data_IF_319282326263
#
_entry.id   IF_319282326263
#
_cell.length_a   1.000
_cell.length_b   1.000
_cell.length_c   1.000
_cell.angle_alpha   90.00
_cell.angle_beta   90.00
_cell.angle_gamma   90.00
#
_symmetry.space_group_name_H-M   'P 1'
#
loop_
_entity.id
_entity.type
_entity.pdbx_description
1 polymer ?
#
# COMPACT_ATOMS: atom_id res chain seq x y z
N UNK A 1 35.39 -9.74 -1.66
CA UNK A 1 35.48 -9.80 -0.66
C UNK A 1 35.57 -11.32 0.13
N UNK A 2 36.46 -11.78 1.32
CA UNK A 2 36.58 -13.13 1.62
C UNK A 2 35.60 -13.60 2.02
N UNK A 3 34.80 -14.49 1.80
CA UNK A 3 34.20 -15.20 2.89
C UNK A 3 34.60 -16.10 3.63
N UNK A 4 34.54 -15.53 5.86
CA UNK A 4 35.10 -15.93 6.32
C UNK A 4 34.56 -18.05 6.43
N UNK A 5 35.29 -18.88 7.03
CA UNK A 5 34.49 -20.07 7.18
C UNK A 5 33.50 -20.10 7.62
N UNK A 6 33.18 -19.19 8.87
CA UNK A 6 31.96 -19.39 9.38
C UNK A 6 30.81 -18.78 8.53
N UNK A 7 30.96 -18.19 7.72
CA UNK A 7 29.71 -17.50 6.81
C UNK A 7 29.64 -19.30 5.56
N UNK A 8 30.50 -19.49 4.85
CA UNK A 8 29.77 -20.85 4.11
C UNK A 8 29.27 -21.99 4.92
N UNK A 9 29.86 -22.10 6.58
CA UNK A 9 28.85 -23.08 6.76
C UNK A 9 27.30 -22.68 7.29
N UNK A 10 27.37 -21.34 7.72
CA UNK A 10 26.02 -21.03 7.89
C UNK A 10 24.91 -21.22 6.58
N UNK A 11 25.55 -21.00 5.71
CA UNK A 11 24.97 -21.25 4.02
C UNK A 11 24.77 -22.94 4.03
N UNK A 12 25.63 -23.92 4.27
CA UNK A 12 25.66 -24.66 4.26
C UNK A 12 24.14 -25.72 5.11
N UNK A 13 24.22 -24.86 6.26
CA UNK A 13 23.36 -25.48 7.25
C UNK A 13 21.70 -24.84 6.94
N UNK A 14 21.78 -23.69 6.47
CA UNK A 14 20.48 -23.09 5.61
C UNK A 14 20.45 -24.29 4.25
N UNK A 15 20.89 -24.13 3.77
CA UNK A 15 20.84 -25.02 2.33
C UNK A 15 20.31 -26.48 3.18
N UNK A 16 20.93 -27.03 3.64
CA UNK A 16 20.80 -28.65 4.06
C UNK A 16 19.01 -28.55 4.94
N UNK A 17 19.21 -27.40 6.01
CA UNK A 17 17.33 -26.93 6.10
C UNK A 17 16.40 -27.15 5.47
N UNK A 18 16.42 -26.46 4.50
CA UNK A 18 15.92 -26.12 3.18
C UNK A 18 15.48 -27.59 2.29
N UNK A 19 16.55 -28.53 2.01
CA UNK A 19 16.46 -29.96 1.78
C UNK A 19 15.47 -30.64 2.48
N UNK A 20 15.84 -30.39 3.78
CA UNK A 20 15.20 -31.46 4.67
C UNK A 20 13.82 -30.95 4.95
N UNK A 21 13.35 -29.75 5.19
CA UNK A 21 11.88 -28.99 5.58
C UNK A 21 11.18 -29.85 3.58
N UNK A 22 12.11 -29.85 2.79
CA UNK A 22 11.22 -30.06 1.58
C UNK A 22 11.24 -31.83 1.21
N UNK A 23 11.47 -32.09 2.18
CA UNK A 23 11.62 -33.57 2.18
C UNK A 23 10.48 -34.46 3.25
N UNK A 24 10.35 -33.56 4.23
CA UNK A 24 9.37 -33.67 5.19
C UNK A 24 8.06 -33.41 5.17
N UNK A 25 7.96 -32.66 4.35
CA UNK A 25 6.97 -31.29 4.57
C UNK A 25 6.49 -31.16 3.48
N UNK A 26 7.03 -31.84 2.10
CA UNK A 26 6.98 -30.83 0.86
C UNK A 26 7.77 -30.40 0.26
N UNK A 27 7.89 -30.01 -1.12
CA UNK A 27 8.57 -28.99 -1.71
C UNK A 27 7.78 -27.40 -1.44
N UNK A 28 6.60 -27.30 -1.74
CA UNK A 28 5.64 -26.52 -1.79
C UNK A 28 6.18 -25.84 -0.68
N UNK A 29 6.05 -26.52 0.76
CA UNK A 29 6.90 -25.53 1.96
C UNK A 29 7.99 -24.77 2.13
N UNK A 30 9.15 -25.81 1.86
CA UNK A 30 10.09 -25.06 1.31
C UNK A 30 9.71 -24.00 0.88
N UNK A 31 9.69 -24.13 -0.52
CA UNK A 31 9.94 -22.39 -1.65
C UNK A 31 8.87 -21.81 -0.69
N UNK A 32 7.84 -21.83 -0.05
CA UNK A 32 7.40 -20.57 0.93
C UNK A 32 8.11 -19.91 1.76
N UNK A 33 8.90 -21.49 2.19
CA UNK A 33 9.33 -20.38 3.06
C UNK A 33 10.80 -19.79 2.86
N UNK A 34 11.24 -20.55 1.69
CA UNK A 34 12.05 -19.54 0.63
C UNK A 34 11.93 -18.12 0.13
N UNK A 35 10.48 -18.11 0.16
CA UNK A 35 10.68 -16.87 -0.61
C UNK A 35 10.41 -15.79 0.44
N UNK A 36 9.81 -16.31 1.50
CA UNK A 36 9.94 -15.15 2.97
C UNK A 36 11.53 -14.89 3.22
N UNK A 37 12.20 -15.83 3.17
CA UNK A 37 13.48 -15.69 3.57
C UNK A 37 13.92 -14.31 2.37
N UNK A 38 13.85 -14.82 0.96
CA UNK A 38 14.38 -13.65 0.35
C UNK A 38 13.42 -12.19 0.57
N UNK A 39 12.40 -12.17 1.26
CA UNK A 39 11.61 -11.40 1.01
C UNK A 39 12.09 -10.38 2.44
N UNK A 40 12.32 -11.24 3.57
CA UNK A 40 12.98 -10.63 4.28
C UNK A 40 14.63 -10.17 4.10
N UNK A 41 15.25 -10.44 3.44
CA UNK A 41 16.59 -9.77 3.09
C UNK A 41 16.34 -8.98 2.77
N UNK A 42 15.35 -9.06 1.24
CA UNK A 42 14.91 -7.37 0.81
C UNK A 42 15.01 -6.49 1.79
N UNK A 43 14.22 -6.39 2.71
CA UNK A 43 13.55 -5.84 3.76
C UNK A 43 14.93 -5.36 4.66
N UNK A 44 15.27 -6.43 4.97
CA UNK A 44 17.12 -6.09 6.12
C UNK A 44 17.90 -5.00 5.23
N UNK A 45 18.27 -5.26 3.98
CA UNK A 45 18.58 -3.95 2.73
C UNK A 45 18.52 -3.00 2.72
N UNK A 46 16.65 -2.28 2.81
CA UNK A 46 16.29 -1.65 2.89
C UNK A 46 16.41 -0.79 3.99
N UNK A 47 16.08 -1.86 5.07
CA UNK A 47 16.75 -1.09 6.40
C UNK A 47 18.24 -0.74 6.58
N UNK A 48 19.40 -1.42 6.40
CA UNK A 48 20.23 -0.95 6.13
C UNK A 48 20.61 0.10 5.37
N UNK A 49 20.06 0.05 3.90
CA UNK A 49 20.23 1.46 3.74
C UNK A 49 20.18 2.90 4.16
N UNK A 50 19.00 2.87 5.30
CA UNK A 50 18.61 3.16 6.11
C UNK A 50 19.39 4.18 7.01
N UNK A 51 19.84 3.01 7.88
CA UNK A 51 19.95 3.21 9.29
C UNK A 51 21.79 2.96 9.10
N UNK A 52 22.23 2.63 8.30
CA UNK A 52 23.48 1.89 8.06
C UNK A 52 24.00 3.02 7.14
N UNK A 53 23.87 3.42 5.77
CA UNK A 53 24.04 4.66 5.03
C UNK A 53 23.77 5.91 5.71
N UNK A 54 22.18 6.16 5.73
CA UNK A 54 22.18 7.54 6.21
C UNK A 54 21.66 7.58 7.44
N UNK A 55 21.92 6.71 8.39
CA UNK A 55 22.25 7.25 10.39
C UNK A 55 20.78 7.34 10.25
N UNK A 56 19.64 7.14 9.62
CA UNK A 56 18.16 7.42 10.22
C UNK A 56 17.20 6.18 10.17
N UNK A 57 16.87 6.29 11.57
CA UNK A 57 16.12 5.07 11.71
C UNK A 57 14.78 4.96 11.18
N UNK A 58 14.47 4.37 10.15
CA UNK A 58 12.73 4.42 9.95
C UNK A 58 12.47 2.92 9.56
N UNK A 59 11.12 3.03 10.63
CA UNK A 59 10.18 1.43 10.81
C UNK A 59 9.43 1.45 9.83
N UNK A 60 9.27 2.65 9.20
CA UNK A 60 8.01 2.41 7.93
C UNK A 60 7.93 1.79 7.11
N UNK A 61 8.97 0.72 7.11
CA UNK A 61 9.90 -0.17 5.78
C UNK A 61 8.51 -1.40 5.75
N UNK A 62 7.83 -1.71 6.57
CA UNK A 62 6.65 -2.15 6.66
C UNK A 62 5.41 -1.94 5.85
N UNK A 63 5.48 -0.34 6.26
CA UNK A 63 4.30 0.23 5.67
C UNK A 63 4.42 0.38 4.19
N UNK A 64 5.88 0.18 3.54
CA UNK A 64 5.77 0.51 2.08
C UNK A 64 5.96 -0.99 1.52
N UNK A 65 6.36 -2.06 2.31
CA UNK A 65 5.96 -3.14 1.45
C UNK A 65 4.59 -3.64 1.69
N UNK A 66 3.67 -2.95 2.57
CA UNK A 66 2.26 -3.38 2.65
C UNK A 66 1.41 -2.65 0.92
N UNK A 67 2.37 -1.62 0.72
CA UNK A 67 1.69 -0.73 -0.11
C UNK A 67 2.27 -1.40 -1.31
N UNK A 68 3.16 -2.24 -1.60
CA UNK A 68 3.32 -2.57 -3.02
C UNK A 68 2.88 -4.06 -2.83
N UNK A 69 2.52 -4.78 -1.58
CA UNK A 69 1.84 -6.16 -1.96
C UNK A 69 0.22 -5.30 -1.88
N UNK A 70 -0.61 -4.23 -1.53
CA UNK A 70 -2.11 -3.31 -2.13
C UNK A 70 -2.19 -3.64 -3.77
N UNK A 71 -0.53 -2.99 -4.40
CA UNK A 71 -0.72 -3.05 -5.87
C UNK A 71 -0.68 -4.20 -6.43
N UNK A 72 -0.17 -5.76 -6.02
CA UNK A 72 -0.04 -6.47 -6.11
C UNK A 72 -1.55 -7.13 -6.57
N UNK A 73 -2.56 -6.70 -5.79
CA UNK A 73 -3.47 -7.34 -5.91
C UNK A 73 -4.83 -6.51 -6.50
N UNK A 74 -4.69 -5.30 -6.16
CA UNK A 74 -5.17 -3.86 -7.43
C UNK A 74 -4.95 -4.04 -8.56
N UNK A 75 -3.93 -4.69 -8.89
CA UNK A 75 -3.11 -4.64 -10.42
C UNK A 75 -3.06 -6.28 -11.27
N UNK A 76 -2.92 -7.63 -10.17
CA UNK A 76 -2.89 -8.78 -10.91
C UNK A 76 -4.06 -9.92 -10.47
N UNK A 77 -4.61 -9.19 -9.15
CA UNK A 77 -5.95 -10.02 -9.17
C UNK A 77 -7.08 -10.14 -10.12
N UNK A 78 -7.59 -10.96 -10.24
CA UNK A 78 -8.62 -11.27 -11.58
C UNK A 78 -10.00 -10.64 -11.05
N UNK A 79 -10.66 -9.74 -11.67
CA UNK A 79 -11.78 -9.16 -11.65
C UNK A 79 -12.94 -9.68 -11.06
N UNK A 80 -13.83 -9.30 -9.99
CA UNK A 80 -14.71 -9.92 -9.83
C UNK A 80 -16.09 -9.64 -10.11
N UNK A 81 -16.57 -10.14 -11.43
CA UNK A 81 -17.19 -9.19 -12.04
C UNK A 81 -18.90 -9.38 -11.67
N UNK A 82 -19.27 -10.05 -11.12
CA UNK A 82 -20.74 -9.88 -10.24
C UNK A 82 -20.59 -8.89 -9.45
N UNK A 83 -19.21 -8.76 -8.66
CA UNK A 83 -19.26 -7.26 -7.85
C UNK A 83 -19.42 -5.92 -7.92
N UNK A 84 -18.71 -6.22 -9.34
CA UNK A 84 -18.83 -4.83 -10.34
C UNK A 84 -20.22 -4.68 -11.02
N UNK A 85 -20.75 -5.51 -11.37
CA UNK A 85 -22.27 -5.29 -11.57
C UNK A 85 -23.00 -4.74 -10.68
N UNK A 86 -22.78 -4.83 -9.32
CA UNK A 86 -23.45 -4.68 -8.48
C UNK A 86 -23.50 -3.27 -7.65
N UNK A 87 -22.15 -3.45 -7.72
CA UNK A 87 -21.77 -1.78 -6.72
C UNK A 87 -20.19 -0.79 -8.02
N UNK A 88 -20.05 -1.20 -8.69
CA UNK A 88 -19.14 -0.76 -9.70
C UNK A 88 -19.72 1.28 -10.19
N UNK A 89 -21.15 1.03 -10.21
CA UNK A 89 -21.54 2.08 -10.58
C UNK A 89 -21.51 3.26 -9.70
N UNK A 90 -22.10 2.44 -8.04
CA UNK A 90 -22.12 3.87 -7.03
C UNK A 90 -20.98 4.18 -6.78
N UNK A 91 -19.43 3.19 -6.93
CA UNK A 91 -18.16 3.64 -6.46
C UNK A 91 -17.76 4.41 -7.45
N UNK A 92 -18.11 4.68 -8.77
CA UNK A 92 -17.90 5.52 -9.89
C UNK A 92 -18.17 6.58 -9.80
N UNK A 93 -19.69 6.68 -9.17
CA UNK A 93 -20.35 8.02 -8.88
C UNK A 93 -19.40 8.37 -8.30
N UNK A 94 -19.34 8.05 -6.54
CA UNK A 94 -18.44 8.34 -5.24
C UNK A 94 -17.25 8.76 -6.05
N UNK A 95 -16.65 8.52 -6.75
CA UNK A 95 -15.23 8.76 -7.26
C UNK A 95 -14.83 10.03 -7.97
N UNK A 96 -16.34 10.04 -9.23
CA UNK A 96 -16.42 11.23 -9.78
C UNK A 96 -16.70 12.73 -8.60
N UNK A 97 -18.15 11.89 -7.79
CA UNK A 97 -18.25 13.02 -6.68
C UNK A 97 -17.39 13.91 -5.86
N UNK A 98 -16.51 12.42 -5.71
CA UNK A 98 -15.13 13.45 -5.01
C UNK A 98 -13.68 13.98 -5.98
N UNK A 99 -13.86 13.80 -6.86
CA UNK A 99 -12.84 14.50 -8.38
C UNK A 99 -13.65 15.87 -8.22
N UNK A 100 -15.05 16.04 -8.60
CA UNK A 100 -16.15 17.56 -8.34
C UNK A 100 -15.46 18.18 -7.29
N UNK A 101 -15.95 17.36 -6.19
CA UNK A 101 -15.55 18.32 -5.13
C UNK A 101 -14.03 18.80 -4.87
N UNK A 102 -13.11 18.21 -4.95
CA UNK A 102 -11.71 18.77 -4.93
C UNK A 102 -11.23 19.88 -5.84
N UNK A 103 -12.10 19.66 -7.00
CA UNK A 103 -12.10 20.54 -8.03
C UNK A 103 -13.07 21.84 -7.51
N UNK A 104 -14.30 21.98 -7.13
CA UNK A 104 -15.14 23.13 -6.26
C UNK A 104 -13.84 23.58 -5.38
N UNK A 105 -13.24 22.84 -3.92
CA UNK A 105 -12.93 23.65 -3.22
C UNK A 105 -11.56 24.95 -4.42
N UNK A 106 -10.84 23.71 -4.91
CA UNK A 106 -9.60 24.43 -5.94
C UNK A 106 -10.49 25.61 -6.34
N UNK A 107 -11.50 25.73 -6.82
CA UNK A 107 -12.27 26.92 -7.84
C UNK A 107 -12.38 28.07 -6.97
N UNK A 108 -12.95 27.94 -5.58
CA UNK A 108 -13.37 28.61 -4.78
C UNK A 108 -12.25 29.27 -3.78
N UNK A 109 -11.42 28.51 -3.72
CA UNK A 109 -10.01 29.13 -3.47
C UNK A 109 -9.36 30.20 -4.47
N UNK A 110 -9.40 30.09 -5.79
CA UNK A 110 -8.84 30.67 -6.36
C UNK A 110 -10.29 31.96 -6.69
N UNK A 111 -11.63 31.68 -6.63
CA UNK A 111 -12.60 33.35 -7.15
C UNK A 111 -12.06 33.70 -5.45
N UNK A 112 -12.33 33.24 -4.60
CA UNK A 112 -12.68 33.86 -3.08
C UNK A 112 -11.50 34.38 -2.57
N UNK A 113 -11.56 35.59 -2.35
CA UNK A 113 -9.83 36.54 -1.62
C UNK A 113 -10.19 36.32 -0.56
N UNK A 114 -11.29 36.96 0.19
CA UNK A 114 -11.77 36.94 1.53
C UNK A 114 -11.52 35.54 2.28
N UNK A 115 -10.25 35.37 2.86
CA UNK A 115 -9.94 34.36 3.80
C UNK A 115 -11.05 33.97 4.64
N UNK A 116 -12.05 34.57 5.27
CA UNK A 116 -12.33 34.49 6.49
C UNK A 116 -13.82 33.41 6.19
N UNK A 117 -14.26 34.28 4.87
CA UNK A 117 -15.36 33.99 4.15
C UNK A 117 -15.16 32.33 3.31
N UNK A 118 -13.79 32.17 2.76
CA UNK A 118 -13.70 31.05 2.07
C UNK A 118 -13.30 30.31 2.99
N UNK A 119 -13.17 30.09 4.06
CA UNK A 119 -13.01 28.74 4.92
C UNK A 119 -14.03 28.65 5.36
N UNK A 120 -14.99 29.20 5.51
CA UNK A 120 -16.61 28.85 5.91
C UNK A 120 -17.42 28.34 4.60
N UNK A 121 -17.16 28.62 3.68
CA UNK A 121 -17.56 28.14 2.35
C UNK A 121 -17.07 26.64 2.23
N UNK A 122 -15.76 26.68 1.68
CA UNK A 122 -15.48 25.47 2.09
C UNK A 122 -15.33 24.47 2.80
N UNK A 123 -15.29 24.91 4.12
CA UNK A 123 -15.96 23.81 5.08
C UNK A 123 -17.51 23.74 4.93
N UNK A 124 -18.55 24.04 4.42
CA UNK A 124 -19.74 23.97 4.33
C UNK A 124 -19.53 22.81 2.97
N UNK A 125 -19.36 23.23 1.81
CA UNK A 125 -19.15 22.12 0.57
C UNK A 125 -18.31 20.99 0.97
N UNK A 126 -16.83 20.89 1.62
CA UNK A 126 -16.37 19.45 2.06
C UNK A 126 -17.53 19.08 3.20
N UNK A 127 -18.02 19.64 3.88
CA UNK A 127 -19.30 18.73 5.11
C UNK A 127 -19.49 17.90 4.29
N UNK A 128 -20.94 18.86 3.15
CA UNK A 128 -21.95 18.23 2.29
C UNK A 128 -21.57 17.31 1.55
N UNK A 129 -19.99 17.36 0.44
CA UNK A 129 -19.66 16.77 -0.23
C UNK A 129 -19.15 15.22 0.40
N UNK A 130 -19.00 15.08 1.36
CA UNK A 130 -18.70 13.87 2.41
C UNK A 130 -20.01 13.31 2.54
N UNK A 131 -20.88 14.05 2.82
CA UNK A 131 -22.08 13.22 3.76
C UNK A 131 -22.41 12.41 2.10
N UNK A 132 -22.93 13.32 1.16
CA UNK A 132 -23.33 12.92 -0.09
C UNK A 132 -22.20 11.76 -0.59
N UNK A 133 -20.97 11.92 -0.92
CA UNK A 133 -19.87 10.57 -1.23
C UNK A 133 -20.21 9.84 -0.83
N UNK A 134 -19.99 9.77 0.67
CA UNK A 134 -20.78 8.72 1.72
C UNK A 134 -21.60 7.66 1.63
N UNK A 135 -22.90 8.32 1.22
CA UNK A 135 -24.43 7.49 1.01
C UNK A 135 -24.17 7.04 -0.10
N UNK A 136 -23.54 7.08 -1.20
CA UNK A 136 -22.97 6.80 -2.54
C UNK A 136 -22.26 5.26 -2.72
N UNK A 137 -21.19 5.55 -1.82
CA UNK A 137 -20.20 4.62 -1.20
C UNK A 137 -20.49 3.57 -0.47
N UNK A 138 -20.83 4.27 0.81
CA UNK A 138 -21.46 2.98 1.96
C UNK A 138 -22.82 2.07 0.91
N UNK A 139 -23.65 2.78 0.38
CA UNK A 139 -24.08 1.89 -0.57
C UNK A 139 -23.54 0.77 -1.50
N UNK A 140 -22.54 1.27 -2.16
CA UNK A 140 -21.93 0.09 -2.70
C UNK A 140 -20.89 -0.83 -2.47
N UNK A 141 -20.48 -0.47 -1.53
CA UNK A 141 -19.81 -1.03 -0.35
C UNK A 141 -20.69 -2.43 0.20
N UNK A 142 -22.04 -2.06 0.50
CA UNK A 142 -22.68 -3.14 1.23
C UNK A 142 -23.13 -4.14 0.52
N UNK A 143 -23.33 -3.22 -1.35
CA UNK A 143 -23.63 -4.25 -2.20
C UNK A 143 -22.63 -5.19 -2.40
N UNK A 144 -21.49 -5.15 -2.85
CA UNK A 144 -20.01 -5.75 -3.09
C UNK A 144 -20.25 -6.86 -2.05
N UNK A 145 -20.46 -6.49 -1.06
CA UNK A 145 -19.78 -7.40 0.69
C UNK A 145 -21.57 -8.21 0.49
N UNK A 146 -22.38 -8.15 0.24
CA UNK A 146 -23.26 -9.10 0.05
C UNK A 146 -23.68 -9.99 -1.46
N UNK A 147 -22.49 -9.96 -2.22
CA UNK A 147 -22.56 -10.41 -3.66
C UNK A 147 -21.99 -11.87 -3.06
N UNK A 148 -21.02 -12.13 -2.44
CA UNK A 148 -20.67 -13.60 -1.77
C UNK A 148 -19.70 -13.57 -0.47
N UNK A 149 -20.17 -13.18 0.57
CA UNK A 149 -18.93 -12.81 1.72
C UNK A 149 -17.96 -13.45 1.87
N UNK A 150 -18.11 -14.44 1.62
CA UNK A 150 -16.94 -15.68 1.78
C UNK A 150 -15.77 -15.49 0.64
N UNK A 151 -16.42 -15.55 -0.39
CA UNK A 151 -15.94 -16.15 -1.94
C UNK A 151 -15.07 -14.59 -2.68
N UNK A 152 -16.10 -13.54 -2.88
CA UNK A 152 -16.18 -12.56 -3.39
C UNK A 152 -16.82 -11.15 -2.93
N UNK A 153 -16.69 -10.88 -1.60
CA UNK A 153 -17.34 -9.80 -0.93
C UNK A 153 -16.81 -8.38 -1.10
N UNK A 154 -15.28 -8.47 -2.53
CA UNK A 154 -14.60 -7.72 -2.91
C UNK A 154 -14.39 -7.53 -4.70
N UNK A 155 -14.34 -6.28 -5.15
CA UNK A 155 -14.32 -5.99 -6.67
C UNK A 155 -13.22 -6.96 -7.14
N UNK A 156 -11.81 -7.59 -6.42
CA UNK A 156 -10.95 -7.91 -7.49
C UNK A 156 -9.94 -6.99 -7.66
N UNK A 157 -8.81 -7.07 -8.95
CA UNK A 157 -7.61 -6.31 -9.58
C UNK A 157 -8.41 -5.86 -10.91
N UNK A 158 -7.32 -6.12 -11.78
CA UNK A 158 -7.41 -5.64 -13.46
C UNK A 158 -7.05 -6.72 -13.44
N UNK A 159 -6.98 -7.61 -13.46
CA UNK A 159 -6.35 -9.22 -14.33
C UNK A 159 -5.15 -8.99 -14.96
N UNK A 160 -4.54 -7.94 -14.87
CA UNK A 160 -3.22 -8.01 -15.50
C UNK A 160 -1.53 -8.74 -14.98
N UNK A 161 -0.98 -8.92 -15.97
CA UNK A 161 0.07 -10.06 -15.68
C UNK A 161 0.91 -9.35 -13.92
N UNK A 162 1.14 -9.86 -13.12
CA UNK A 162 1.62 -9.82 -12.14
C UNK A 162 3.23 -9.08 -12.94
N UNK A 163 3.88 -9.41 -13.26
CA UNK A 163 5.12 -8.40 -14.07
C UNK A 163 4.60 -6.50 -13.73
N UNK A 164 3.51 -6.57 -14.04
CA UNK A 164 2.94 -5.04 -14.04
C UNK A 164 2.47 -4.37 -12.85
N UNK A 165 2.44 -5.35 -12.05
CA UNK A 165 2.12 -5.47 -10.40
C UNK A 165 3.78 -4.54 -9.78
N UNK A 166 4.43 -5.37 -10.29
CA UNK A 166 5.83 -4.73 -9.63
C UNK A 166 6.42 -3.56 -10.05
N UNK A 167 6.42 -2.95 -11.41
CA UNK A 167 6.35 -1.68 -11.72
C UNK A 167 5.53 -0.60 -10.75
N UNK A 168 4.07 -1.04 -11.06
CA UNK A 168 3.02 0.11 -10.16
C UNK A 168 3.07 -0.14 -8.60
N UNK A 169 3.44 -1.06 -7.99
CA UNK A 169 3.55 -1.66 -6.36
C UNK A 169 5.37 -0.19 -6.32
N UNK A 170 6.43 -0.79 -7.21
CA UNK A 170 7.38 0.26 -7.11
C UNK A 170 6.92 1.39 -6.61
N UNK A 171 6.10 2.16 -7.88
CA UNK A 171 6.23 3.12 -8.48
C UNK A 171 4.90 4.08 -7.03
N UNK A 172 4.20 3.25 -6.62
CA UNK A 172 3.21 3.33 -5.22
C UNK A 172 4.34 3.41 -4.39
N UNK A 173 4.14 2.53 -3.68
CA UNK A 173 5.71 2.94 -2.85
C UNK A 173 6.55 3.75 -2.99
N UNK A 174 7.01 4.31 -3.75
CA UNK A 174 7.77 5.41 -3.90
C UNK A 174 7.28 6.52 -3.87
N UNK A 175 5.48 7.18 -4.36
CA UNK A 175 5.50 7.77 -4.49
C UNK A 175 5.29 8.42 -2.84
N UNK A 176 4.32 7.31 -1.69
CA UNK A 176 4.54 7.54 -0.77
C UNK A 176 5.07 7.94 0.38
N UNK A 177 6.81 7.02 0.21
CA UNK A 177 7.43 7.32 0.71
C UNK A 177 8.49 8.40 0.18
N UNK A 178 8.23 9.22 -0.78
CA UNK A 178 8.48 10.77 -1.73
C UNK A 178 7.38 11.85 -0.48
N UNK A 179 6.24 11.09 -0.50
CA UNK A 179 5.65 12.52 0.05
C UNK A 179 5.68 12.50 1.63
N UNK A 180 6.26 11.30 2.52
CA UNK A 180 6.40 11.03 3.97
C UNK A 180 7.69 11.32 4.02
N UNK A 181 8.78 11.27 3.21
CA UNK A 181 9.88 11.69 3.34
C UNK A 181 10.15 13.35 3.47
N UNK A 182 9.38 13.82 2.54
CA UNK A 182 9.24 15.23 2.18
C UNK A 182 9.24 15.95 3.81
N UNK A 183 7.94 15.27 4.21
CA UNK A 183 7.36 16.13 5.35
C UNK A 183 8.72 15.69 6.83
N UNK A 184 8.61 14.34 6.67
CA UNK A 184 9.89 13.48 7.76
C UNK A 184 11.34 13.88 8.12
N UNK A 185 11.79 14.02 6.83
CA UNK A 185 13.41 14.56 7.09
C UNK A 185 13.75 15.65 7.39
N UNK A 186 12.36 16.79 7.46
CA UNK A 186 12.99 18.14 7.95
C UNK A 186 12.71 17.97 9.64
N UNK A 187 12.50 16.63 10.33
CA UNK A 187 12.55 16.21 11.91
C UNK A 187 13.70 15.49 12.18
N UNK A 188 14.52 15.93 13.64
CA UNK A 188 15.62 15.46 13.98
C UNK A 188 15.04 14.05 14.16
N UNK A 189 16.50 12.93 14.03
CA UNK A 189 16.23 11.76 13.67
C UNK A 189 15.58 10.58 14.81
N UNK A 190 15.74 11.25 15.92
CA UNK A 190 14.46 10.81 17.10
C UNK A 190 13.14 10.58 16.63
N UNK A 191 12.84 11.97 16.12
CA UNK A 191 11.49 11.94 15.75
C UNK A 191 10.92 11.49 14.65
N UNK A 192 11.56 11.67 13.66
CA UNK A 192 11.76 10.88 12.30
C UNK A 192 11.37 9.14 12.59
N UNK A 193 11.97 8.65 13.55
CA UNK A 193 11.83 7.23 14.22
C UNK A 193 9.99 7.36 14.72
N UNK A 194 9.70 7.68 15.41
CA UNK A 194 8.79 7.89 15.97
C UNK A 194 7.16 8.54 15.08
N UNK A 195 7.69 8.88 14.06
CA UNK A 195 6.67 9.42 12.96
C UNK A 195 6.44 8.55 11.79
N UNK A 196 7.79 7.54 11.45
CA UNK A 196 7.61 6.62 10.90
C UNK A 196 7.19 5.30 11.19
N UNK A 197 6.92 4.81 12.83
CA UNK A 197 6.30 3.91 13.30
C UNK A 197 4.89 3.79 12.98
N UNK A 198 4.05 5.13 12.71
CA UNK A 198 2.70 5.09 12.52
C UNK A 198 2.72 4.69 11.00
N UNK A 199 3.29 4.60 10.33
CA UNK A 199 3.26 4.34 8.79
C UNK A 199 2.90 2.78 9.09
#
# INVERSE_FOLDING_TARGET
>A
MKFEKYEWIAIAIMVSLFIFVGFIQGWSVSLVILNMCIISAIMTMGVNISWGYAGVINFGVMGFLAMGGLAAVVVSYPPVREAWQVGGTGLGISLVLLVMLVFAVMYINKVIEKKSKRHWINGIIIFLGIIIIRHFYLNATANIEDVNPALAGFLGGLGLPIIFSWFVGGLFAAGVAFVIGKVALGLRSDYLAIVTLGI
#
